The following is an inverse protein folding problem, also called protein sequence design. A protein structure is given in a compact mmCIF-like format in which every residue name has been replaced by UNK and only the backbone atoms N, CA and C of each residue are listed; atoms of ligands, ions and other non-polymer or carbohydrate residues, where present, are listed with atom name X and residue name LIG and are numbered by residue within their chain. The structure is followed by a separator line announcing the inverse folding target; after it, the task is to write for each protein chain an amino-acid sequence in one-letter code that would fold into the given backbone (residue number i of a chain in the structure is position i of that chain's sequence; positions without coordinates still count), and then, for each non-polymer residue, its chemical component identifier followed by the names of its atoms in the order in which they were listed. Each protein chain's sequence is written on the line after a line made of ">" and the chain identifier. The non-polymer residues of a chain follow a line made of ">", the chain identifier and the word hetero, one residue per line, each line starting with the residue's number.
data_IF_981106314004
#
_entry.id   IF_981106314004
#
_cell.length_a   1.000
_cell.length_b   1.000
_cell.length_c   1.000
_cell.angle_alpha   90.00
_cell.angle_beta   90.00
_cell.angle_gamma   90.00
#
_symmetry.space_group_name_H-M   'P 1'
#
loop_
_entity.id
_entity.type
_entity.pdbx_description
1 polymer ?
#
# COMPACT_ATOMS: atom_id res chain seq x y z
N UNK A 1 32.94 -62.76 15.53
CA UNK A 1 32.92 -61.78 14.82
C UNK A 1 32.40 -60.53 14.64
N UNK A 2 33.23 -59.17 15.24
CA UNK A 2 32.63 -58.06 15.45
C UNK A 2 32.57 -57.45 14.16
N UNK A 3 31.49 -57.55 13.50
CA UNK A 3 31.28 -55.97 12.69
C UNK A 3 31.25 -54.70 13.42
N UNK A 4 32.25 -53.76 12.71
CA UNK A 4 32.49 -52.75 12.79
C UNK A 4 31.78 -52.07 11.55
N UNK A 5 30.53 -51.46 11.96
CA UNK A 5 29.51 -50.47 10.70
C UNK A 5 30.13 -48.97 11.46
N UNK A 6 30.91 -48.49 10.47
CA UNK A 6 31.69 -47.64 10.37
C UNK A 6 30.08 -46.43 9.65
N UNK A 7 29.61 -45.80 10.74
CA UNK A 7 28.39 -44.59 10.25
C UNK A 7 29.00 -43.42 9.18
N UNK A 8 28.32 -43.92 7.64
CA UNK A 8 28.62 -42.69 6.50
C UNK A 8 28.13 -41.78 6.65
N UNK A 9 28.29 -40.03 7.63
CA UNK A 9 28.66 -39.37 7.91
C UNK A 9 28.77 -38.16 6.80
N UNK A 10 28.65 -38.88 5.65
CA UNK A 10 28.73 -37.78 5.04
C UNK A 10 27.62 -37.96 3.40
N UNK A 11 26.25 -36.93 3.98
CA UNK A 11 26.09 -36.25 2.51
C UNK A 11 24.39 -35.66 3.42
N UNK A 12 24.25 -35.12 4.29
CA UNK A 12 23.76 -34.05 4.62
C UNK A 12 24.42 -32.85 4.39
N UNK A 13 24.69 -32.06 3.83
CA UNK A 13 25.29 -30.82 3.24
C UNK A 13 24.29 -30.38 2.47
N UNK A 14 23.50 -29.55 3.51
CA UNK A 14 22.41 -28.92 2.85
C UNK A 14 23.33 -27.43 1.96
N UNK A 15 22.37 -27.70 1.18
CA UNK A 15 23.11 -26.84 -0.07
C UNK A 15 22.94 -25.14 0.70
N UNK A 16 23.81 -24.61 0.78
CA UNK A 16 23.57 -22.78 1.30
C UNK A 16 22.45 -22.65 0.02
N UNK A 17 21.18 -22.06 0.59
CA UNK A 17 20.31 -21.26 -0.31
C UNK A 17 21.75 -20.12 -0.43
N UNK A 18 21.71 -19.96 -2.16
CA UNK A 18 22.65 -19.34 -2.59
C UNK A 18 21.87 -17.86 -2.87
N UNK A 19 21.57 -17.01 -1.80
CA UNK A 19 20.78 -15.64 -2.11
C UNK A 19 21.73 -15.70 -3.33
N UNK A 20 20.99 -14.97 -4.36
CA UNK A 20 21.77 -14.44 -5.31
C UNK A 20 20.95 -12.94 -4.97
N UNK A 21 22.15 -11.93 -5.37
CA UNK A 21 21.55 -10.35 -5.20
C UNK A 21 20.38 -10.21 -6.54
N UNK A 22 20.27 -11.16 -7.43
CA UNK A 22 19.74 -10.49 -9.14
C UNK A 22 17.81 -10.43 -8.32
N UNK A 23 17.39 -9.59 -8.53
CA UNK A 23 15.76 -9.17 -8.51
C UNK A 23 14.82 -9.87 -9.73
N UNK A 24 14.14 -10.42 -9.51
CA UNK A 24 13.09 -11.35 -10.75
C UNK A 24 12.62 -10.09 -11.32
N UNK A 25 13.11 -9.89 -12.52
CA UNK A 25 12.59 -8.69 -13.23
C UNK A 25 11.86 -8.59 -13.91
N UNK A 26 11.42 -10.12 -14.35
CA UNK A 26 10.20 -10.41 -15.16
C UNK A 26 8.91 -10.05 -14.09
N UNK A 27 9.15 -10.57 -12.85
CA UNK A 27 8.01 -10.43 -12.09
C UNK A 27 7.77 -8.78 -11.28
N UNK A 28 9.01 -8.03 -11.32
CA UNK A 28 9.16 -6.59 -11.36
C UNK A 28 8.36 -6.10 -12.82
N UNK A 29 8.47 -6.68 -13.97
CA UNK A 29 7.71 -5.65 -15.05
C UNK A 29 6.13 -6.28 -15.20
N UNK A 30 5.99 -7.63 -14.39
CA UNK A 30 5.07 -7.58 -13.87
C UNK A 30 3.60 -6.69 -13.34
N UNK A 31 4.24 -6.60 -12.10
CA UNK A 31 4.44 -5.43 -11.03
C UNK A 31 3.97 -4.16 -12.28
N UNK A 32 5.25 -3.70 -12.83
CA UNK A 32 4.63 -2.28 -13.20
C UNK A 32 3.49 -2.05 -14.19
N UNK A 33 3.36 -3.36 -14.91
CA UNK A 33 2.21 -3.46 -15.60
C UNK A 33 0.96 -3.37 -15.09
N UNK A 34 0.73 -4.06 -14.12
CA UNK A 34 -0.41 -4.07 -13.34
C UNK A 34 -0.37 -2.79 -12.20
N UNK A 35 0.39 -2.00 -11.76
CA UNK A 35 0.48 -0.73 -11.31
C UNK A 35 0.18 0.09 -12.69
N UNK A 36 0.40 0.19 -13.57
CA UNK A 36 -0.06 1.60 -14.87
C UNK A 36 -1.24 1.33 -15.25
N UNK A 37 -1.92 -0.25 -15.56
CA UNK A 37 -3.11 -0.31 -15.72
C UNK A 37 -4.49 -0.01 -14.61
N UNK A 38 -3.86 -0.35 -13.27
CA UNK A 38 -4.65 0.18 -11.96
C UNK A 38 -4.76 1.74 -11.88
N UNK A 39 -3.21 2.47 -11.75
CA UNK A 39 -3.31 3.45 -11.01
C UNK A 39 -3.12 4.82 -12.26
N UNK A 40 -2.71 4.31 -13.33
CA UNK A 40 -2.83 5.51 -14.70
C UNK A 40 -4.30 5.95 -14.94
N UNK A 41 -5.25 5.42 -15.05
CA UNK A 41 -6.90 5.98 -15.13
C UNK A 41 -7.04 6.80 -13.91
N UNK A 42 -6.69 6.47 -12.40
CA UNK A 42 -6.87 7.14 -11.08
C UNK A 42 -6.38 8.26 -11.57
N UNK A 43 -5.19 7.97 -11.94
CA UNK A 43 -4.14 9.49 -11.43
C UNK A 43 -4.12 10.45 -12.26
N UNK A 44 -4.59 10.08 -13.30
CA UNK A 44 -5.23 11.18 -14.58
C UNK A 44 -6.36 11.19 -14.77
N UNK A 45 -7.58 10.80 -13.81
CA UNK A 45 -8.79 11.81 -13.23
C UNK A 45 -8.24 12.87 -12.30
N UNK A 46 -7.23 12.48 -11.67
CA UNK A 46 -6.91 12.99 -10.28
C UNK A 46 -6.21 14.38 -10.81
N UNK A 47 -5.65 14.01 -11.52
CA UNK A 47 -4.32 15.42 -12.33
C UNK A 47 -5.57 16.25 -13.39
N UNK A 48 -5.96 15.37 -14.54
CA UNK A 48 -6.76 16.55 -16.05
C UNK A 48 -7.81 16.56 -14.86
N UNK A 49 -8.70 16.39 -14.56
CA UNK A 49 -9.81 17.13 -13.76
C UNK A 49 -9.43 18.15 -13.26
N UNK A 50 -10.69 18.97 -13.02
CA UNK A 50 -10.98 20.38 -12.11
C UNK A 50 -11.02 20.18 -10.74
N UNK A 51 -11.72 18.92 -10.68
CA UNK A 51 -12.42 18.82 -8.88
C UNK A 51 -11.14 18.00 -8.56
N UNK A 52 -10.78 17.50 -9.30
CA UNK A 52 -10.06 15.98 -9.16
C UNK A 52 -11.21 14.84 -9.25
N UNK A 53 -10.86 13.71 -8.35
CA UNK A 53 -11.30 12.80 -8.12
C UNK A 53 -13.33 12.59 -7.80
N UNK A 54 -12.73 14.09 -7.65
CA UNK A 54 -14.73 14.80 -6.69
C UNK A 54 -16.04 15.02 -7.84
N UNK A 55 -15.64 15.17 -9.38
CA UNK A 55 -15.81 15.26 -10.55
C UNK A 55 -16.08 13.81 -10.94
N UNK A 56 -15.78 12.48 -10.30
CA UNK A 56 -16.03 11.35 -10.92
C UNK A 56 -17.44 10.68 -10.53
N UNK A 57 -18.43 10.41 -10.90
CA UNK A 57 -19.81 10.06 -10.74
C UNK A 57 -19.76 8.84 -9.82
N UNK A 58 -20.59 8.40 -9.12
CA UNK A 58 -20.99 7.19 -7.97
C UNK A 58 -20.83 5.61 -8.64
N UNK A 59 -21.25 5.85 -10.04
CA UNK A 59 -21.07 4.40 -10.89
C UNK A 59 -19.28 4.36 -11.33
N UNK A 60 -19.08 5.53 -11.65
CA UNK A 60 -17.69 5.13 -11.93
C UNK A 60 -16.50 5.02 -10.94
N UNK A 61 -16.68 5.90 -9.63
CA UNK A 61 -15.94 4.98 -8.44
C UNK A 61 -16.33 3.76 -7.95
N UNK A 62 -17.69 2.97 -8.36
CA UNK A 62 -17.61 1.68 -7.70
C UNK A 62 -16.94 0.72 -9.28
N UNK A 63 -16.94 1.07 -10.24
CA UNK A 63 -15.98 0.31 -11.20
C UNK A 63 -14.48 0.41 -10.98
N UNK A 64 -14.53 1.41 -10.39
CA UNK A 64 -12.45 1.53 -9.99
C UNK A 64 -12.53 0.75 -9.10
N UNK A 65 -13.30 0.60 -7.78
CA UNK A 65 -13.33 0.17 -6.51
C UNK A 65 -13.37 -1.37 -7.19
N UNK A 66 -14.14 -1.54 -7.91
CA UNK A 66 -14.32 -3.58 -8.34
C UNK A 66 -12.65 -3.62 -9.37
N UNK A 67 -12.33 -2.77 -9.98
CA UNK A 67 -10.63 -2.91 -10.61
C UNK A 67 -9.85 -3.12 -9.53
N UNK A 68 -9.65 -1.86 -8.51
CA UNK A 68 -8.64 -2.24 -7.41
C UNK A 68 -8.57 -3.50 -6.54
N UNK A 69 -9.77 -3.72 -6.75
CA UNK A 69 -10.49 -5.51 -5.88
C UNK A 69 -9.77 -6.55 -6.62
N UNK A 70 -9.95 -6.49 -8.20
CA UNK A 70 -9.75 -7.41 -9.14
C UNK A 70 -8.56 -7.50 -9.42
N UNK A 71 -7.46 -6.46 -9.35
CA UNK A 71 -6.06 -5.97 -9.40
C UNK A 71 -5.92 -6.51 -8.15
N UNK A 72 -6.13 -6.51 -6.80
CA UNK A 72 -5.39 -6.51 -5.79
C UNK A 72 -5.62 -8.17 -5.62
N UNK A 73 -7.13 -8.94 -5.98
CA UNK A 73 -7.11 -10.39 -5.92
C UNK A 73 -5.93 -11.01 -6.64
N UNK A 74 -5.50 -10.34 -8.01
CA UNK A 74 -4.88 -11.06 -8.84
C UNK A 74 -3.33 -11.29 -8.14
N UNK A 75 -2.98 -10.30 -7.49
CA UNK A 75 -1.92 -9.82 -7.01
C UNK A 75 -1.17 -11.11 -5.97
N UNK A 76 -2.43 -10.95 -5.02
CA UNK A 76 -2.45 -11.83 -3.89
C UNK A 76 -2.30 -13.59 -4.25
N UNK A 77 -3.26 -13.86 -5.31
CA UNK A 77 -3.01 -15.07 -5.85
C UNK A 77 -1.65 -15.54 -5.94
N UNK A 78 -0.67 -14.42 -6.76
CA UNK A 78 0.16 -14.99 -7.07
C UNK A 78 1.48 -14.57 -5.82
N UNK A 79 0.73 -14.55 -4.36
CA UNK A 79 1.66 -14.52 -3.43
C UNK A 79 1.60 -15.45 -2.88
N UNK A 80 2.04 -16.68 -3.07
CA UNK A 80 1.92 -17.67 -2.17
C UNK A 80 2.29 -17.85 -0.78
N UNK A 81 3.79 -17.04 -1.19
CA UNK A 81 4.57 -17.08 0.25
C UNK A 81 4.24 -16.03 1.07
N UNK A 82 3.66 -15.39 1.26
CA UNK A 82 3.29 -14.19 1.82
C UNK A 82 2.94 -14.50 3.76
N UNK A 83 3.71 -14.15 4.54
CA UNK A 83 3.44 -14.31 5.88
C UNK A 83 2.32 -13.58 6.27
N UNK A 84 1.49 -14.37 6.96
CA UNK A 84 -0.11 -13.12 7.32
C UNK A 84 0.12 -13.91 8.60
N UNK A 85 -0.06 -12.91 9.74
CA UNK A 85 -0.11 -13.00 11.07
C UNK A 85 -1.26 -12.50 11.50
N UNK A 86 -2.31 -13.33 12.18
CA UNK A 86 -3.35 -13.66 12.09
C UNK A 86 -3.90 -13.34 13.99
N UNK A 87 -3.52 -12.87 14.16
CA UNK A 87 -3.50 -12.18 15.73
C UNK A 87 -4.76 -11.74 15.80
N UNK A 88 -5.61 -12.56 16.94
CA UNK A 88 -6.96 -11.77 17.08
C UNK A 88 -6.99 -10.12 17.52
N UNK A 89 -6.33 -9.75 18.15
CA UNK A 89 -5.86 -8.44 18.26
C UNK A 89 -5.74 -7.38 17.33
N UNK A 90 -4.67 -7.65 16.63
CA UNK A 90 -4.78 -7.40 15.09
C UNK A 90 -5.72 -7.07 14.04
N UNK A 91 -6.79 -8.38 14.45
CA UNK A 91 -7.91 -8.63 13.45
C UNK A 91 -9.08 -7.41 14.27
N UNK A 92 -8.88 -6.75 15.55
CA UNK A 92 -10.12 -6.27 16.02
C UNK A 92 -9.44 -5.09 16.05
N UNK A 93 -8.21 -4.25 16.20
CA UNK A 93 -7.38 -3.23 15.86
C UNK A 93 -7.83 -2.76 14.41
N UNK A 94 -7.62 -3.55 13.40
CA UNK A 94 -8.10 -3.39 11.76
C UNK A 94 -9.73 -3.24 12.09
N UNK A 95 -10.34 -3.85 12.46
CA UNK A 95 -11.59 -4.01 12.17
C UNK A 95 -12.29 -2.56 12.51
N UNK A 96 -11.56 -1.89 13.98
CA UNK A 96 -11.89 -1.17 14.06
C UNK A 96 -11.38 0.52 13.40
N UNK A 97 -10.37 -0.02 12.79
CA UNK A 97 -10.08 1.27 12.04
C UNK A 97 -10.91 1.10 10.78
N UNK A 98 -11.31 0.03 10.15
CA UNK A 98 -12.13 -0.16 9.38
C UNK A 98 -13.79 0.87 9.44
N UNK A 99 -13.91 0.50 10.84
CA UNK A 99 -15.41 1.26 10.91
C UNK A 99 -15.35 2.63 11.51
N UNK A 100 -13.91 3.06 11.78
CA UNK A 100 -13.65 4.56 12.23
C UNK A 100 -13.88 5.14 10.30
N UNK A 101 -13.00 4.78 9.80
CA UNK A 101 -12.98 5.08 8.36
C UNK A 101 -14.23 5.20 7.94
N UNK A 102 -15.13 4.44 7.75
CA UNK A 102 -16.41 4.80 7.01
C UNK A 102 -17.66 5.28 7.72
N UNK A 103 -17.28 5.77 9.23
CA UNK A 103 -18.03 6.54 10.23
C UNK A 103 -16.78 8.00 10.31
N UNK A 104 -16.25 8.19 9.50
CA UNK A 104 -15.75 9.62 9.41
C UNK A 104 -16.10 10.38 8.77
N UNK A 105 -16.94 10.55 7.47
CA UNK A 105 -17.44 11.39 6.80
C UNK A 105 -18.32 12.07 7.35
N UNK A 106 -19.28 11.10 8.58
CA UNK A 106 -20.07 11.79 9.09
C UNK A 106 -19.78 12.42 10.53
N UNK A 107 -18.55 12.13 11.00
CA UNK A 107 -18.11 12.95 12.41
C UNK A 107 -17.47 14.02 11.79
N UNK A 108 -16.59 14.13 10.79
CA UNK A 108 -15.91 15.45 10.79
C UNK A 108 -17.23 16.57 10.14
N UNK A 109 -18.26 16.51 9.24
CA UNK A 109 -19.66 17.17 8.84
C UNK A 109 -20.38 17.37 10.40
N UNK A 110 -20.05 16.45 11.37
CA UNK A 110 -20.42 17.12 12.75
C UNK A 110 -19.66 18.26 13.60
N UNK A 111 -18.70 17.40 13.45
CA UNK A 111 -17.63 18.17 14.54
C UNK A 111 -16.96 18.92 14.06
N UNK A 112 -16.24 18.96 12.49
CA UNK A 112 -15.15 19.75 11.97
C UNK A 112 -15.56 20.87 11.39
N UNK A 113 -15.04 22.43 11.05
CA UNK A 113 -15.61 22.95 10.04
C UNK A 113 -14.84 22.69 8.52
N UNK A 114 -16.09 23.18 7.80
CA UNK A 114 -15.88 22.37 6.20
C UNK A 114 -15.13 23.79 5.64
N UNK A 115 -13.62 23.30 5.21
CA UNK A 115 -12.83 24.04 4.80
C UNK A 115 -13.04 24.68 2.97
N UNK A 116 -14.34 25.46 3.25
CA UNK A 116 -14.31 26.07 1.89
C UNK A 116 -13.47 27.10 1.56
N UNK A 117 -12.85 27.66 2.20
CA UNK A 117 -11.75 29.01 1.49
C UNK A 117 -10.81 27.92 0.83
N UNK A 118 -10.52 27.04 1.45
CA UNK A 118 -8.96 25.95 1.06
C UNK A 118 -9.10 25.09 -0.20
N UNK A 119 -10.33 24.71 -0.14
CA UNK A 119 -11.44 23.93 -1.10
C UNK A 119 -11.46 24.29 -2.26
N UNK A 120 -12.04 25.90 -2.06
CA UNK A 120 -11.81 26.68 -3.65
C UNK A 120 -10.86 27.07 -4.11
N UNK A 121 -9.98 27.62 -3.45
CA UNK A 121 -8.49 27.57 -3.74
C UNK A 121 -7.64 26.08 -4.37
N UNK A 122 -7.86 25.39 -3.81
CA UNK A 122 -6.87 24.06 -3.80
C UNK A 122 -7.75 22.73 -4.39
N UNK A 123 -8.82 22.89 -4.71
CA UNK A 123 -9.61 22.00 -4.97
C UNK A 123 -9.29 20.18 -5.09
N UNK A 124 -7.67 20.33 -5.45
CA UNK A 124 -6.79 18.74 -5.83
C UNK A 124 -6.35 18.55 -4.98
N UNK A 125 -5.91 19.38 -3.87
CA UNK A 125 -5.07 18.63 -2.60
C UNK A 125 -5.69 18.24 -1.46
N UNK A 126 -6.94 17.84 -1.88
CA UNK A 126 -7.50 16.98 -0.78
C UNK A 126 -8.11 15.92 -2.02
N UNK A 127 -7.11 14.81 -1.40
CA UNK A 127 -7.41 13.21 -2.12
C UNK A 127 -8.50 12.78 -1.38
N UNK A 128 -8.66 12.99 0.11
CA UNK A 128 -9.75 12.48 0.76
C UNK A 128 -11.35 13.22 1.16
N UNK A 129 -11.78 13.75 -0.15
CA UNK A 129 -12.77 14.36 0.29
C UNK A 129 -14.02 13.81 0.70
N UNK A 130 -14.41 13.90 1.76
CA UNK A 130 -15.49 13.13 2.65
C UNK A 130 -16.97 12.63 2.42
N UNK A 131 -16.82 12.70 1.12
CA UNK A 131 -17.64 12.01 0.03
C UNK A 131 -17.76 10.24 0.07
N UNK A 132 -18.53 9.81 0.57
CA UNK A 132 -18.33 8.29 0.60
C UNK A 132 -17.79 7.68 -0.60
N UNK A 133 -18.23 8.06 -1.82
CA UNK A 133 -17.44 7.39 -3.09
C UNK A 133 -16.40 7.64 -2.72
N UNK A 134 -15.36 8.86 -2.76
CA UNK A 134 -14.52 8.71 -2.31
C UNK A 134 -13.97 8.23 -1.34
N UNK A 135 -14.46 7.96 0.23
CA UNK A 135 -13.78 7.49 1.09
C UNK A 135 -13.35 5.75 0.55
N UNK A 136 -14.74 5.44 -0.17
CA UNK A 136 -14.63 4.08 -0.37
C UNK A 136 -13.58 3.71 -1.75
N UNK A 137 -13.38 4.71 -2.46
CA UNK A 137 -12.35 4.35 -3.62
C UNK A 137 -11.17 4.25 -2.97
N UNK A 138 -10.51 5.18 -2.15
CA UNK A 138 -9.44 5.37 -1.64
C UNK A 138 -8.94 4.08 -0.85
N UNK A 139 -9.98 3.78 0.00
CA UNK A 139 -9.86 2.33 1.42
C UNK A 139 -9.23 1.20 0.05
N UNK A 140 -10.24 0.96 -0.87
CA UNK A 140 -9.88 -0.12 -1.95
C UNK A 140 -8.42 0.68 -2.57
N UNK A 141 -8.42 1.53 -2.91
CA UNK A 141 -6.71 2.01 -3.52
C UNK A 141 -5.48 1.48 -2.17
N UNK A 142 -5.59 1.71 -1.30
CA UNK A 142 -4.68 1.64 0.11
C UNK A 142 -5.21 -0.02 -0.21
N UNK A 143 -5.48 -0.79 0.25
CA UNK A 143 -5.67 -2.58 0.44
C UNK A 143 -4.94 -2.49 -1.17
N UNK A 144 -5.15 -1.93 -2.33
CA UNK A 144 -4.08 -2.20 -3.57
C UNK A 144 -3.24 -1.80 -3.61
N UNK A 145 -2.46 -0.87 -2.85
CA UNK A 145 -1.12 -0.62 -2.49
C UNK A 145 -0.59 -1.66 -1.22
N UNK A 146 -1.17 -2.15 -0.69
CA UNK A 146 -0.70 -3.46 -0.21
C UNK A 146 -0.87 -4.46 -0.60
N UNK A 147 -1.78 -4.94 -1.42
CA UNK A 147 -0.80 -6.04 -2.33
C UNK A 147 -0.37 -5.81 -3.26
N UNK A 148 0.20 -4.74 -3.37
CA UNK A 148 1.63 -4.44 -4.43
C UNK A 148 2.42 -4.49 -3.80
N UNK A 149 2.87 -4.29 -2.67
CA UNK A 149 3.74 -4.30 -1.74
C UNK A 149 4.28 -5.44 -0.87
N UNK A 150 2.86 -6.24 -1.02
CA UNK A 150 3.22 -7.57 -0.82
C UNK A 150 4.37 -8.24 -1.74
N UNK A 151 3.59 -8.28 -3.39
CA UNK A 151 4.31 -9.37 -4.07
C UNK A 151 5.32 -8.56 -4.35
N UNK A 152 6.32 -7.15 -4.08
CA UNK A 152 6.85 -7.13 -4.75
C UNK A 152 8.58 -7.36 -3.32
N UNK A 153 7.64 -7.52 -2.07
CA UNK A 153 8.31 -8.71 -0.95
C UNK A 153 8.90 -9.62 -1.03
N UNK A 154 7.38 -10.65 -1.56
CA UNK A 154 7.46 -11.85 -1.63
C UNK A 154 7.55 -12.53 -2.62
N UNK A 155 7.34 -11.92 -3.79
CA UNK A 155 7.88 -12.36 -5.19
C UNK A 155 9.28 -11.28 -5.60
N UNK A 156 9.07 -10.56 -5.94
CA UNK A 156 10.05 -9.69 -6.94
C UNK A 156 11.24 -9.69 -6.12
N UNK A 157 11.23 -8.91 -4.70
CA UNK A 157 12.76 -9.32 -4.44
C UNK A 157 13.02 -10.19 -3.51
N UNK A 158 12.78 -11.38 -3.45
CA UNK A 158 12.61 -12.68 -2.79
C UNK A 158 13.88 -13.75 -3.04
N UNK A 159 14.84 -13.15 -3.90
CA UNK A 159 16.37 -14.13 -3.78
C UNK A 159 17.18 -12.97 -2.90
N UNK A 160 16.61 -11.74 -2.61
CA UNK A 160 17.65 -10.92 -1.99
C UNK A 160 17.68 -11.05 -0.70
N UNK A 161 18.09 -10.77 0.34
CA UNK A 161 18.63 -10.71 1.90
C UNK A 161 17.20 -9.96 2.48
N UNK A 162 16.61 -10.23 3.70
CA UNK A 162 15.83 -9.09 4.06
C UNK A 162 16.27 -7.65 4.54
N UNK A 163 17.44 -7.53 5.01
CA UNK A 163 17.84 -6.35 4.62
C UNK A 163 18.45 -5.22 3.04
N UNK A 164 18.28 -6.37 2.49
CA UNK A 164 18.49 -5.98 1.03
C UNK A 164 17.11 -5.61 0.11
N UNK A 165 15.65 -6.24 0.85
CA UNK A 165 14.60 -6.42 0.58
C UNK A 165 13.97 -5.14 1.34
N UNK A 166 14.17 -4.66 2.50
CA UNK A 166 13.95 -3.25 2.82
C UNK A 166 14.27 -1.91 2.23
N UNK A 167 15.76 -1.92 1.90
CA UNK A 167 16.28 -1.11 1.14
C UNK A 167 15.80 -0.70 -0.37
N UNK A 168 15.08 -2.25 -1.06
CA UNK A 168 15.08 -1.98 -2.23
C UNK A 168 13.60 -1.52 -2.47
N UNK A 169 12.68 -2.68 -1.93
CA UNK A 169 11.78 -1.75 -1.47
C UNK A 169 11.53 -0.49 -1.41
N UNK A 170 12.16 0.42 0.07
CA UNK A 170 11.95 1.53 0.50
C UNK A 170 12.88 2.39 -0.82
N UNK A 171 13.16 2.16 -1.73
CA UNK A 171 13.90 3.03 -3.01
C UNK A 171 12.79 2.94 -3.97
N UNK A 172 12.38 1.68 -4.13
CA UNK A 172 11.16 1.72 -5.08
C UNK A 172 9.88 2.36 -4.98
N UNK A 173 9.45 2.72 -3.80
CA UNK A 173 8.31 2.77 -3.29
C UNK A 173 8.17 4.31 -3.46
N UNK A 174 9.59 5.41 -3.06
CA UNK A 174 10.38 6.44 -3.07
C UNK A 174 9.90 6.88 -4.24
N UNK A 175 10.46 6.06 -5.27
CA UNK A 175 10.92 6.63 -7.02
C UNK A 175 9.13 6.28 -7.07
N UNK A 176 8.67 5.89 -6.88
CA UNK A 176 7.09 6.04 -7.10
C UNK A 176 6.59 7.29 -6.71
N UNK A 177 6.74 7.50 -5.57
CA UNK A 177 5.83 8.92 -4.90
C UNK A 177 6.74 10.07 -5.32
N UNK A 178 7.97 10.09 -6.18
CA UNK A 178 8.37 11.15 -6.58
C UNK A 178 7.53 11.22 -8.15
N UNK A 179 7.22 10.33 -8.81
CA UNK A 179 6.06 11.18 -9.70
C UNK A 179 4.96 11.78 -8.89
N UNK A 180 4.43 11.87 -7.98
CA UNK A 180 3.44 12.26 -7.06
C UNK A 180 4.10 13.78 -7.09
N UNK A 181 5.00 14.18 -6.89
CA UNK A 181 5.50 15.83 -6.87
C UNK A 181 4.70 16.45 -8.61
N UNK A 182 5.11 15.74 -9.97
CA UNK A 182 3.68 15.91 -11.49
C UNK A 182 2.58 16.16 -10.71
N UNK A 183 1.97 15.37 -9.92
CA UNK A 183 0.66 15.32 -10.07
C UNK A 183 -0.31 16.19 -9.18
N UNK A 184 0.35 15.76 -7.78
CA UNK A 184 -0.12 16.88 -6.49
C UNK A 184 0.25 17.88 -6.14
N UNK A 185 -0.16 19.00 -5.71
CA UNK A 185 1.02 20.09 -5.00
C UNK A 185 1.54 19.61 -4.04
N UNK A 186 1.41 18.54 -3.09
CA UNK A 186 1.71 18.38 -1.61
C UNK A 186 2.30 17.28 -1.87
N UNK A 187 3.36 16.71 -3.46
CA UNK A 187 3.72 15.94 -3.85
C UNK A 187 5.25 15.26 -2.70
N UNK A 188 5.99 16.98 -2.63
CA UNK A 188 6.86 16.98 -2.23
C UNK A 188 6.84 16.12 -0.45
N UNK A 189 5.39 16.75 0.03
CA UNK A 189 5.31 15.65 1.00
C UNK A 189 5.58 14.28 1.39
N UNK A 190 4.35 13.62 0.35
CA UNK A 190 4.11 12.45 0.60
C UNK A 190 5.49 11.64 -0.36
N UNK A 191 6.78 12.52 -0.87
CA UNK A 191 7.77 11.50 -1.39
C UNK A 191 8.78 11.66 -0.26
N UNK A 192 8.61 12.87 0.76
CA UNK A 192 9.76 12.68 1.55
C UNK A 192 8.71 11.88 2.57
N UNK A 193 7.89 11.09 3.21
CA UNK A 193 6.66 10.82 4.07
C UNK A 193 6.99 9.16 3.48
N UNK A 194 7.50 8.79 2.26
CA UNK A 194 7.44 7.78 1.55
C UNK A 194 8.35 6.71 2.06
N UNK A 195 9.96 7.70 2.62
CA UNK A 195 10.93 7.03 3.10
C UNK A 195 11.05 6.56 3.64
N UNK A 196 10.33 6.85 5.01
CA UNK A 196 9.83 6.39 6.49
C UNK A 196 9.19 5.05 6.65
N UNK A 197 8.17 5.71 5.92
CA UNK A 197 6.83 4.80 5.70
C UNK A 197 7.32 3.54 5.19
N UNK A 198 8.40 3.38 3.77
CA UNK A 198 9.09 2.25 3.16
C UNK A 198 9.95 1.33 4.25
N UNK A 199 10.67 1.80 4.97
CA UNK A 199 11.53 0.96 5.55
C UNK A 199 10.60 0.86 6.98
N UNK A 200 9.24 1.11 7.47
CA UNK A 200 8.63 0.77 8.55
C UNK A 200 7.63 0.05 7.71
N UNK A 201 7.07 -0.06 6.66
CA UNK A 201 6.28 -1.00 6.10
C UNK A 201 7.07 -2.20 5.70
N UNK A 202 7.73 -1.84 4.97
CA UNK A 202 8.68 -3.40 4.16
C UNK A 202 9.16 -4.23 5.65
N UNK A 203 9.41 -3.51 7.10
CA UNK A 203 9.99 -4.37 8.22
C UNK A 203 8.61 -5.15 8.69
N UNK A 204 7.14 -4.43 8.96
CA UNK A 204 6.20 -4.89 9.15
C UNK A 204 5.80 -6.19 7.87
N UNK A 205 5.49 -5.82 7.38
CA UNK A 205 5.28 -6.93 6.18
C UNK A 205 6.18 -8.27 6.34
N UNK A 206 7.23 -7.91 5.95
CA UNK A 206 7.98 -9.04 6.21
C UNK A 206 7.75 -10.05 7.50
N UNK A 207 7.73 -9.43 8.61
CA UNK A 207 6.71 -10.44 9.75
C UNK A 207 5.21 -10.61 9.69
N UNK A 208 5.03 -10.54 8.34
CA UNK A 208 3.89 -10.65 7.80
C UNK A 208 2.29 -9.76 8.66
N UNK A 209 3.09 -8.24 9.85
CA UNK A 209 1.85 -7.67 10.05
C UNK A 209 0.89 -6.39 8.94
N UNK A 210 0.45 -7.22 7.88
CA UNK A 210 -0.04 -6.20 6.93
C UNK A 210 -1.06 -5.59 7.23
N UNK A 211 -1.97 -6.07 8.40
CA UNK A 211 -3.31 -5.23 9.08
C UNK A 211 -2.76 -3.99 9.57
N UNK A 212 -1.08 -4.29 10.06
CA UNK A 212 -0.53 -3.17 11.09
C UNK A 212 -0.41 -1.94 9.74
N UNK A 213 0.38 -2.18 8.58
CA UNK A 213 0.85 -1.36 7.64
C UNK A 213 -0.49 -1.10 6.84
N UNK A 214 -1.53 -1.39 6.62
CA UNK A 214 -2.99 -1.15 6.20
C UNK A 214 -3.62 -0.30 6.95
N UNK A 215 -3.38 -0.17 8.56
CA UNK A 215 -4.14 0.76 9.84
C UNK A 215 -3.33 1.93 9.66
N UNK A 216 -1.85 1.98 9.53
CA UNK A 216 -1.04 3.37 9.80
C UNK A 216 -1.21 4.03 8.45
N UNK A 217 -1.63 3.01 7.45
CA UNK A 217 -1.83 4.06 6.12
C UNK A 217 -3.06 5.17 5.50
N UNK A 218 -4.13 4.13 6.56
CA UNK A 218 -5.50 4.70 6.45
C UNK A 218 -5.10 5.89 7.58
N UNK A 219 -5.16 5.57 8.71
CA UNK A 219 -4.79 6.28 9.63
C UNK A 219 -4.02 7.67 9.29
N UNK A 220 -3.25 7.50 8.65
CA UNK A 220 -2.18 8.92 7.96
C UNK A 220 -2.55 9.76 7.23
N UNK A 221 -3.48 8.76 6.24
CA UNK A 221 -4.55 9.39 5.18
C UNK A 221 -5.60 10.63 5.72
N UNK A 222 -5.86 9.75 6.85
CA UNK A 222 -7.64 10.25 8.14
C UNK A 222 -6.63 11.26 8.62
N UNK A 223 -5.62 10.87 9.36
CA UNK A 223 -5.35 12.63 10.10
C UNK A 223 -4.56 13.62 9.11
N UNK A 224 -4.68 13.07 7.77
CA UNK A 224 -3.88 14.39 6.86
C UNK A 224 -5.60 15.19 6.47
N UNK A 225 -6.27 14.30 6.75
CA UNK A 225 -8.24 15.20 6.29
C UNK A 225 -8.24 15.51 7.37
N UNK A 226 -8.49 14.93 8.82
CA UNK A 226 -8.45 15.57 9.92
C UNK A 226 -7.94 17.04 10.25
N UNK A 227 -6.51 17.39 10.15
CA UNK A 227 -5.66 18.64 10.25
C UNK A 227 -6.60 19.54 9.68
N UNK A 228 -7.05 19.29 8.07
CA UNK A 228 -7.65 20.80 7.61
C UNK A 228 -8.44 20.75 7.90
N UNK A 229 -10.05 20.06 8.58
CA UNK A 229 -11.01 20.25 9.06
C UNK A 229 -11.22 20.63 10.40
N UNK A 230 -10.39 20.43 11.53
CA UNK A 230 -10.34 21.08 12.61
C UNK A 230 -9.71 22.19 12.87
N UNK A 231 -8.20 22.64 12.02
CA UNK A 231 -7.09 23.38 11.89
C UNK A 231 -8.09 24.41 10.26
N UNK A 232 -8.72 25.31 11.00
CA UNK A 232 -8.98 26.70 10.13
C UNK A 232 -10.57 27.17 10.92
#
# INVERSE_FOLDING_TARGET
>A
MIFKVEPDFRKNVSQPLLYTTIMEWEKLVYLLTIIFIGYLPYKSIQRLRKYGLRSVSTRVSLLMTAWFIILSVLLLLQTPHMKINNQFTLIMLFSTTVLTWFSSPWVFRRLGHYPTKLLGKHPKWFLLRLEYKTIVLKFFEVLFQQAKFAYLLFEVLTPMSNVSRIWWFTVIVSFLHLNNIIFVPTGWFFFLMSIPMGLLFSWLLLEGNIAITTTIHLWFYLALIAWYWFHL
#
